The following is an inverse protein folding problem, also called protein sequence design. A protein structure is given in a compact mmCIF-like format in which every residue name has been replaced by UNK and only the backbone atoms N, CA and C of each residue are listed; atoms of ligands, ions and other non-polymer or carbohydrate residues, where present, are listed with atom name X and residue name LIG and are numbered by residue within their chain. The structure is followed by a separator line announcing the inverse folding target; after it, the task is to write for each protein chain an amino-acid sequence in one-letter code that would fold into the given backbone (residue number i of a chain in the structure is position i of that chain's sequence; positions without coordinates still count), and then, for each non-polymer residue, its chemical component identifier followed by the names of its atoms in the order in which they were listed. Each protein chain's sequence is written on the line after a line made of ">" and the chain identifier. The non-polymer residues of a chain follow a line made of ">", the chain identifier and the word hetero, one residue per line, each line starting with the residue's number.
data_IF_172332420604
#
_entry.id   IF_172332420604
#
_cell.length_a   1.000
_cell.length_b   1.000
_cell.length_c   1.000
_cell.angle_alpha   90.00
_cell.angle_beta   90.00
_cell.angle_gamma   90.00
#
_symmetry.space_group_name_H-M   'P 1'
#
loop_
_entity.id
_entity.type
_entity.pdbx_description
1 polymer ?
#
# COMPACT_ATOMS: atom_id res chain seq x y z
N UNK A 1 -46.42 -51.10 34.10
CA UNK A 1 -46.56 -50.05 33.71
C UNK A 1 -45.27 -49.03 33.57
N UNK A 2 -44.92 -49.10 32.42
CA UNK A 2 -43.70 -48.31 31.92
C UNK A 2 -44.11 -46.71 31.71
N UNK A 3 -43.04 -45.53 32.45
CA UNK A 3 -43.24 -44.52 32.28
C UNK A 3 -42.04 -44.08 30.94
N UNK A 4 -42.80 -43.36 29.93
CA UNK A 4 -42.24 -43.10 29.08
C UNK A 4 -41.92 -41.06 29.30
N UNK A 5 -40.21 -41.39 29.39
CA UNK A 5 -39.70 -40.14 29.54
C UNK A 5 -39.58 -39.48 27.93
N UNK A 6 -40.52 -37.82 27.85
CA UNK A 6 -39.87 -37.54 27.34
C UNK A 6 -38.39 -36.55 26.93
N UNK A 7 -37.80 -37.03 25.62
CA UNK A 7 -37.05 -36.10 25.15
C UNK A 7 -37.15 -34.66 25.00
N UNK A 8 -36.84 -34.14 25.07
CA UNK A 8 -37.00 -32.45 24.61
C UNK A 8 -35.68 -32.69 23.84
N UNK A 9 -36.36 -32.17 22.51
CA UNK A 9 -35.41 -31.58 21.25
C UNK A 9 -35.17 -30.39 21.44
N UNK A 10 -34.01 -30.31 21.58
CA UNK A 10 -33.02 -28.55 21.51
C UNK A 10 -33.31 -28.07 20.24
N UNK A 11 -34.07 -26.85 19.98
CA UNK A 11 -33.99 -26.55 18.76
C UNK A 11 -32.94 -26.09 18.02
N UNK A 12 -32.46 -25.80 17.21
CA UNK A 12 -31.58 -25.22 16.19
C UNK A 12 -31.07 -23.94 16.94
N UNK A 13 -29.73 -24.45 17.62
CA UNK A 13 -29.33 -22.97 18.27
C UNK A 13 -28.99 -21.95 16.98
N UNK A 14 -29.35 -20.94 17.34
CA UNK A 14 -29.25 -19.74 16.68
C UNK A 14 -27.97 -19.23 15.77
N UNK A 15 -27.64 -19.76 15.13
CA UNK A 15 -26.09 -20.01 14.10
C UNK A 15 -26.50 -18.73 13.60
N UNK A 16 -27.71 -17.70 13.18
CA UNK A 16 -27.59 -16.78 11.76
C UNK A 16 -27.31 -15.49 12.62
N UNK A 17 -27.39 -15.60 14.04
CA UNK A 17 -26.80 -13.94 14.50
C UNK A 17 -25.62 -14.11 14.61
N UNK A 18 -24.46 -15.34 14.89
CA UNK A 18 -23.57 -15.46 15.13
C UNK A 18 -22.68 -15.15 13.72
N UNK A 19 -22.70 -15.96 12.49
CA UNK A 19 -23.10 -15.74 10.81
C UNK A 19 -23.49 -14.04 10.65
N UNK A 20 -24.02 -13.59 11.06
CA UNK A 20 -24.04 -12.15 10.73
C UNK A 20 -23.42 -11.31 10.97
N UNK A 21 -22.89 -11.55 12.78
CA UNK A 21 -21.76 -11.07 12.99
C UNK A 21 -20.48 -11.11 12.39
N UNK A 22 -20.13 -12.16 11.54
CA UNK A 22 -18.83 -12.43 10.82
C UNK A 22 -19.31 -11.82 9.44
N UNK A 23 -20.16 -11.31 9.14
CA UNK A 23 -20.41 -10.22 7.91
C UNK A 23 -20.08 -8.94 7.65
N UNK A 24 -19.86 -8.63 8.88
CA UNK A 24 -19.26 -7.22 8.71
C UNK A 24 -17.43 -7.50 8.72
N UNK A 25 -16.92 -7.30 7.56
CA UNK A 25 -15.68 -8.01 7.77
C UNK A 25 -15.13 -6.69 7.61
N UNK A 26 -14.23 -7.08 8.73
CA UNK A 26 -13.38 -5.85 9.13
C UNK A 26 -12.57 -4.97 7.92
N UNK A 27 -12.76 -3.89 7.86
CA UNK A 27 -11.63 -2.93 6.74
C UNK A 27 -10.31 -3.11 7.10
N UNK A 28 -9.11 -3.55 6.77
CA UNK A 28 -7.86 -3.21 6.81
C UNK A 28 -7.03 -2.51 6.73
N UNK A 29 -6.39 -1.80 7.43
CA UNK A 29 -5.57 -0.46 6.66
C UNK A 29 -4.29 -0.89 6.92
N UNK A 30 -3.33 -0.08 6.19
CA UNK A 30 -2.06 -0.55 5.87
C UNK A 30 -1.74 1.21 6.51
N UNK A 31 -1.10 1.77 7.82
CA UNK A 31 -0.28 3.19 7.74
C UNK A 31 1.27 2.25 6.93
N UNK A 32 1.74 3.18 5.86
CA UNK A 32 2.83 3.03 5.36
C UNK A 32 3.76 4.26 5.24
N UNK A 33 4.74 4.86 4.96
CA UNK A 33 5.59 6.29 5.16
C UNK A 33 6.95 6.12 5.36
N UNK A 34 7.94 7.00 5.01
CA UNK A 34 9.22 7.09 5.96
C UNK A 34 9.40 7.44 6.65
N UNK A 35 10.58 7.13 7.50
CA UNK A 35 10.96 7.06 8.49
C UNK A 35 10.69 8.68 9.45
N UNK A 36 10.43 8.38 10.31
CA UNK A 36 9.76 10.36 11.17
C UNK A 36 9.08 11.08 10.87
N UNK A 37 7.92 10.61 9.84
CA UNK A 37 6.88 10.94 8.75
C UNK A 37 5.37 11.19 10.11
N UNK A 38 5.69 10.93 10.90
CA UNK A 38 5.10 10.62 12.06
C UNK A 38 3.67 9.61 12.60
N UNK A 39 4.40 8.29 11.80
CA UNK A 39 3.93 6.84 11.66
C UNK A 39 2.59 6.57 12.67
N UNK A 40 3.87 6.77 13.73
CA UNK A 40 3.69 6.22 15.32
C UNK A 40 2.26 6.76 15.80
N UNK A 41 2.86 8.45 15.88
CA UNK A 41 2.24 9.20 16.59
C UNK A 41 0.64 9.09 15.75
N UNK A 42 -0.02 9.09 14.45
CA UNK A 42 -1.40 8.65 14.07
C UNK A 42 -1.94 7.43 14.52
N UNK A 43 -0.42 6.49 14.52
CA UNK A 43 -0.96 4.92 14.53
C UNK A 43 -1.46 5.01 16.18
N UNK A 44 -1.13 5.57 17.28
CA UNK A 44 -0.98 5.51 18.92
C UNK A 44 -2.22 6.73 18.89
N UNK A 45 -2.87 7.91 18.32
CA UNK A 45 -3.80 8.12 17.98
C UNK A 45 -5.10 7.85 17.93
N UNK A 46 -4.94 7.04 16.40
CA UNK A 46 -6.21 6.38 15.97
C UNK A 46 -6.42 4.87 17.07
N UNK A 47 -5.81 4.37 17.40
CA UNK A 47 -5.91 3.10 18.30
C UNK A 47 -5.73 3.14 19.64
N UNK A 48 -5.56 4.25 20.12
CA UNK A 48 -5.37 4.32 21.59
C UNK A 48 -4.58 2.86 22.10
N UNK A 49 -5.36 2.62 23.59
CA UNK A 49 -4.77 1.54 24.27
C UNK A 49 -5.12 0.05 23.22
N UNK A 50 -5.89 0.07 22.28
CA UNK A 50 -6.53 -1.33 21.77
C UNK A 50 -5.34 -1.61 20.86
N UNK A 51 -4.00 -1.86 21.31
CA UNK A 51 -3.00 -2.41 20.15
C UNK A 51 -2.74 -3.81 20.48
N UNK A 52 -1.94 -4.64 19.30
CA UNK A 52 -1.21 -5.82 19.49
C UNK A 52 0.35 -5.41 19.38
N UNK A 53 1.22 -6.17 19.87
CA UNK A 53 2.64 -5.67 19.73
C UNK A 53 3.34 -6.86 19.63
N UNK A 54 3.80 -7.43 18.61
CA UNK A 54 4.62 -8.79 18.38
C UNK A 54 5.63 -8.30 17.15
N UNK A 55 6.35 -9.56 16.61
CA UNK A 55 7.21 -9.36 15.42
C UNK A 55 6.26 -10.04 13.85
N UNK A 56 6.75 -9.54 13.26
CA UNK A 56 6.88 -9.80 12.03
C UNK A 56 7.26 -11.54 11.99
N UNK A 57 6.45 -12.12 11.03
CA UNK A 57 7.02 -13.91 10.89
C UNK A 57 8.32 -13.92 10.56
N UNK A 58 8.95 -14.35 10.93
CA UNK A 58 10.70 -14.95 10.68
C UNK A 58 11.42 -13.90 10.68
N UNK A 59 11.13 -12.47 11.19
CA UNK A 59 11.95 -11.89 11.46
C UNK A 59 11.81 -10.80 12.62
N UNK A 60 13.05 -9.84 13.00
CA UNK A 60 13.36 -9.52 14.42
C UNK A 60 12.40 -8.11 14.19
N UNK A 61 11.91 -7.48 12.89
CA UNK A 61 10.90 -6.43 12.84
C UNK A 61 9.86 -6.32 13.20
N UNK A 62 9.40 -4.74 14.31
CA UNK A 62 7.98 -4.87 15.13
C UNK A 62 7.19 -4.87 14.50
N UNK A 63 5.88 -5.57 14.65
CA UNK A 63 4.62 -5.32 14.50
C UNK A 63 3.61 -5.05 15.17
N UNK A 64 2.93 -3.81 15.18
CA UNK A 64 1.86 -3.09 15.23
C UNK A 64 0.24 -3.32 14.76
N UNK A 65 -0.34 -3.76 15.34
CA UNK A 65 -1.92 -3.42 14.77
C UNK A 65 -2.83 -3.03 15.82
N UNK A 66 -4.11 -2.52 15.62
CA UNK A 66 -4.86 -2.41 16.76
C UNK A 66 -6.25 -2.03 15.74
N UNK A 67 -7.65 -1.99 16.43
CA UNK A 67 -8.38 -1.40 16.25
C UNK A 67 -8.71 0.44 16.00
N UNK A 68 -9.45 0.67 15.14
CA UNK A 68 -9.83 2.08 15.05
C UNK A 68 -10.42 2.16 16.54
N UNK A 69 -10.04 3.54 17.00
CA UNK A 69 -11.40 3.59 18.62
C UNK A 69 -12.45 4.19 18.27
N UNK A 70 -12.79 4.66 17.21
CA UNK A 70 -14.15 5.25 16.43
C UNK A 70 -14.92 4.30 15.88
N UNK A 71 -14.58 3.18 15.30
CA UNK A 71 -15.03 2.12 14.50
C UNK A 71 -14.26 0.36 14.65
N UNK A 72 -14.62 -0.09 15.92
CA UNK A 72 -14.01 -1.43 15.99
C UNK A 72 -13.94 -2.67 14.59
N UNK A 73 -14.45 -2.26 13.85
CA UNK A 73 -14.80 -3.17 12.74
C UNK A 73 -13.79 -2.46 11.56
N UNK A 74 -13.07 -1.48 12.42
CA UNK A 74 -11.38 -1.27 11.29
C UNK A 74 -10.27 -1.57 12.19
N UNK A 75 -9.21 -2.51 11.61
CA UNK A 75 -7.60 -2.68 11.83
C UNK A 75 -7.03 -1.80 11.01
N UNK A 76 -6.57 -1.27 11.85
CA UNK A 76 -5.34 -0.47 11.39
C UNK A 76 -3.32 -1.67 11.95
N UNK A 77 -2.87 -1.78 10.88
CA UNK A 77 -1.39 -2.44 11.16
C UNK A 77 -0.24 -1.49 10.28
N UNK A 78 0.49 -0.88 11.34
CA UNK A 78 1.57 0.04 11.10
C UNK A 78 2.50 -0.77 10.67
N UNK A 79 2.88 -0.42 9.85
CA UNK A 79 4.24 -1.00 8.80
C UNK A 79 5.61 -0.14 9.17
N UNK A 80 6.45 -0.99 9.28
CA UNK A 80 7.75 -0.58 9.31
C UNK A 80 7.62 0.99 8.44
N UNK A 81 8.99 1.53 8.67
CA UNK A 81 9.15 3.12 8.29
C UNK A 81 9.88 2.87 7.17
N UNK A 82 10.17 2.93 5.97
CA UNK A 82 11.01 2.58 4.80
C UNK A 82 11.09 4.04 4.18
N UNK A 83 12.04 3.69 3.18
CA UNK A 83 12.15 4.76 2.01
C UNK A 83 11.85 4.61 0.54
N UNK A 84 11.55 2.95 0.36
CA UNK A 84 11.49 2.48 -0.95
C UNK A 84 10.82 0.67 -0.27
N UNK A 85 10.12 0.37 -1.39
CA UNK A 85 9.41 -0.94 -1.43
C UNK A 85 10.97 -1.98 -2.19
N UNK A 86 12.11 -1.66 -2.49
CA UNK A 86 13.37 -2.54 -2.98
C UNK A 86 13.75 -3.28 -1.74
N UNK A 87 13.99 -4.07 -2.12
CA UNK A 87 13.85 -5.71 -0.80
C UNK A 87 15.70 -5.14 -0.29
N UNK A 88 16.00 -4.54 0.09
CA UNK A 88 17.30 -4.08 0.47
C UNK A 88 17.32 -4.91 2.28
N UNK A 89 16.52 -4.37 3.20
CA UNK A 89 16.22 -4.33 3.88
C UNK A 89 15.22 -5.02 4.51
N UNK A 90 15.29 -5.71 5.93
CA UNK A 90 14.14 -6.55 6.41
C UNK A 90 12.68 -5.80 6.54
N UNK A 91 13.27 -4.62 6.75
CA UNK A 91 11.46 -3.86 6.98
C UNK A 91 11.13 -3.32 5.86
N UNK A 92 11.85 -3.10 4.78
CA UNK A 92 11.44 -3.17 3.31
C UNK A 92 10.23 -4.44 2.87
N UNK A 93 11.16 -5.32 3.20
CA UNK A 93 11.07 -6.69 2.82
C UNK A 93 9.40 -7.01 3.30
N UNK A 94 9.43 -6.90 4.54
CA UNK A 94 8.27 -6.72 5.28
C UNK A 94 7.04 -6.07 4.92
N UNK A 95 7.19 -4.59 4.46
CA UNK A 95 6.54 -3.35 4.42
C UNK A 95 5.65 -4.18 2.45
N UNK A 96 6.64 -4.27 1.75
CA UNK A 96 6.34 -4.94 0.35
C UNK A 96 5.28 -6.36 0.29
N UNK A 97 6.03 -7.22 1.14
CA UNK A 97 5.08 -8.40 1.03
C UNK A 97 3.40 -8.19 1.95
N UNK A 98 3.35 -7.82 3.17
CA UNK A 98 2.36 -7.15 3.65
C UNK A 98 1.25 -6.26 2.73
N UNK A 99 1.79 -5.67 2.08
CA UNK A 99 0.93 -4.50 0.77
C UNK A 99 0.14 -5.65 -0.15
N UNK A 100 1.44 -6.64 -0.71
CA UNK A 100 1.40 -7.57 -1.98
C UNK A 100 0.34 -8.42 -1.46
N UNK A 101 0.17 -9.20 0.30
CA UNK A 101 -0.29 -10.16 0.94
C UNK A 101 -1.90 -10.12 0.28
N UNK A 102 -2.82 -8.97 -0.13
CA UNK A 102 -3.72 -9.00 -0.56
C UNK A 102 -4.82 -8.74 1.14
N UNK A 103 -4.17 -8.64 1.91
CA UNK A 103 -4.53 -8.30 3.51
C UNK A 103 -5.30 -7.17 3.63
N UNK A 104 -4.65 -6.11 3.40
CA UNK A 104 -5.07 -4.35 3.11
C UNK A 104 -5.70 -3.91 1.91
N UNK A 105 -7.14 -3.70 2.22
CA UNK A 105 -8.04 -3.23 1.19
C UNK A 105 -7.79 -1.81 1.15
N UNK A 106 -7.26 -1.02 1.90
CA UNK A 106 -6.84 0.68 1.50
C UNK A 106 -5.36 0.97 2.52
N UNK A 107 -4.67 1.75 1.60
CA UNK A 107 -3.50 2.26 2.35
C UNK A 107 -3.44 3.37 2.90
N UNK A 108 -3.37 3.95 3.88
CA UNK A 108 -3.04 5.55 4.07
C UNK A 108 -1.84 5.53 4.66
N UNK A 109 -0.55 6.34 3.29
CA UNK A 109 0.43 6.93 2.93
C UNK A 109 0.84 8.17 3.49
N UNK A 110 1.60 7.74 4.84
CA UNK A 110 2.27 9.39 5.52
C UNK A 110 3.11 10.13 4.67
N UNK A 111 2.52 11.13 4.53
CA UNK A 111 4.15 12.28 4.00
C UNK A 111 4.37 13.05 4.42
N UNK A 112 5.58 13.39 4.93
CA UNK A 112 5.99 14.51 5.66
C UNK A 112 6.18 15.57 4.99
N UNK A 113 5.13 16.94 4.80
CA UNK A 113 5.11 17.81 4.06
C UNK A 113 5.91 18.75 3.37
N UNK A 114 7.29 18.47 4.91
CA UNK A 114 8.38 19.57 4.87
C UNK A 114 9.61 18.71 3.67
N UNK A 115 9.37 17.81 3.48
CA UNK A 115 9.93 17.23 2.37
C UNK A 115 9.57 16.31 1.77
N UNK A 116 8.55 16.73 0.78
CA UNK A 116 7.70 16.12 -0.27
C UNK A 116 8.63 15.56 -1.14
N UNK A 117 9.34 15.90 -1.68
CA UNK A 117 9.98 15.14 -3.24
C UNK A 117 10.77 13.62 -2.25
N UNK A 118 11.41 13.33 -1.41
CA UNK A 118 11.86 12.50 -0.53
C UNK A 118 10.86 11.47 -0.27
N UNK A 119 9.77 11.61 0.41
CA UNK A 119 8.45 10.89 0.98
C UNK A 119 7.42 10.97 -0.57
N UNK A 120 7.41 11.80 -1.33
CA UNK A 120 6.58 11.04 -2.48
C UNK A 120 7.41 9.67 -3.68
N UNK A 121 8.43 9.68 -3.04
CA UNK A 121 9.14 8.28 -4.08
C UNK A 121 8.47 7.22 -4.00
N UNK A 122 9.07 7.02 -2.47
CA UNK A 122 7.60 5.62 -1.65
C UNK A 122 6.38 5.88 -2.09
N UNK A 123 5.28 7.36 -2.16
CA UNK A 123 3.94 7.07 -2.62
C UNK A 123 3.86 6.58 -3.93
N UNK A 124 4.60 6.92 -4.98
CA UNK A 124 4.52 6.65 -6.41
C UNK A 124 4.91 4.86 -6.20
N UNK A 125 5.47 4.40 -5.59
CA UNK A 125 5.88 2.72 -5.38
C UNK A 125 4.32 2.60 -5.02
N UNK A 126 3.95 2.69 -4.33
CA UNK A 126 2.91 2.40 -3.30
C UNK A 126 1.67 2.75 -4.51
N UNK A 127 1.59 3.37 -5.11
CA UNK A 127 0.52 3.82 -6.41
C UNK A 127 0.67 2.63 -7.52
N UNK A 128 1.68 2.22 -7.39
CA UNK A 128 1.98 1.19 -8.80
C UNK A 128 1.38 -0.30 -8.16
N UNK A 129 1.44 -0.68 -6.59
CA UNK A 129 0.79 -1.53 -6.28
C UNK A 129 -0.34 -1.78 -6.92
N UNK A 130 -1.60 -0.86 -7.37
CA UNK A 130 -2.70 -0.89 -7.31
C UNK A 130 -4.04 -0.92 -6.32
N UNK A 131 -3.47 -0.55 -4.57
CA UNK A 131 -3.70 -0.95 -4.01
C UNK A 131 -4.93 0.36 -3.59
N UNK A 132 -6.11 0.59 -2.97
CA UNK A 132 -6.60 2.15 -2.77
C UNK A 132 -5.41 2.70 -1.43
N UNK A 133 -5.31 3.74 -2.43
CA UNK A 133 -4.20 4.72 -1.36
C UNK A 133 -4.57 6.24 -0.90
N UNK A 134 -4.49 6.11 -0.04
CA UNK A 134 -4.96 7.90 0.67
C UNK A 134 -3.64 8.29 1.31
N UNK A 135 -2.78 9.41 0.53
CA UNK A 135 -2.18 10.38 1.12
C UNK A 135 -2.35 11.67 2.74
N UNK A 136 -2.00 10.85 3.66
CA UNK A 136 -2.11 11.84 4.55
C UNK A 136 -0.56 12.79 5.22
N UNK A 137 -1.14 13.89 4.21
CA UNK A 137 -0.37 14.86 4.11
C UNK A 137 -0.20 15.38 5.27
N UNK A 138 1.41 14.93 6.31
CA UNK A 138 1.34 15.34 7.64
C UNK A 138 2.66 16.74 7.64
N UNK A 139 2.16 17.04 8.67
CA UNK A 139 3.06 18.47 9.62
C UNK A 139 2.86 19.46 8.70
N UNK A 140 1.32 19.51 8.50
CA UNK A 140 0.70 20.72 7.67
C UNK A 140 1.05 21.84 8.65
N UNK A 141 1.05 21.51 10.01
CA UNK A 141 1.13 23.16 11.25
C UNK A 141 2.58 23.44 10.84
N UNK A 142 3.71 22.69 10.71
CA UNK A 142 5.44 23.47 10.21
C UNK A 142 5.06 24.14 9.04
N UNK A 143 4.42 23.33 7.74
CA UNK A 143 4.44 24.42 6.52
C UNK A 143 4.14 25.57 6.89
N UNK A 144 2.68 25.57 7.64
CA UNK A 144 1.80 26.88 8.03
C UNK A 144 2.96 27.76 8.74
N UNK A 145 3.37 27.42 9.66
CA UNK A 145 4.15 28.01 10.51
C UNK A 145 5.47 28.68 9.68
N UNK A 146 5.87 27.87 8.71
CA UNK A 146 7.25 28.32 7.62
C UNK A 146 6.75 29.53 6.79
N UNK A 147 5.31 29.66 6.51
CA UNK A 147 4.95 30.39 5.57
C UNK A 147 4.51 29.87 3.98
N UNK A 148 4.35 28.77 4.01
CA UNK A 148 4.65 28.03 2.77
C UNK A 148 2.86 27.66 2.85
N UNK A 149 2.94 26.89 1.43
CA UNK A 149 1.75 26.86 0.68
C UNK A 149 1.90 25.09 0.34
N UNK A 150 1.21 24.51 0.07
CA UNK A 150 1.02 23.37 -0.43
C UNK A 150 -0.23 23.17 -1.60
N UNK A 151 -0.54 23.24 -2.59
CA UNK A 151 -1.64 23.07 -3.48
C UNK A 151 -2.15 21.61 -3.07
N UNK A 152 -2.63 20.84 -2.18
CA UNK A 152 -3.27 19.77 -2.27
C UNK A 152 -3.88 19.65 -2.99
N UNK A 153 -5.14 20.20 -3.73
CA UNK A 153 -6.18 19.45 -4.61
C UNK A 153 -4.78 19.42 -5.91
N UNK A 154 -4.11 20.44 -6.37
CA UNK A 154 -3.53 19.94 -7.19
C UNK A 154 -2.53 18.73 -7.04
N UNK A 155 -1.87 18.67 -5.99
CA UNK A 155 -0.95 17.45 -5.26
C UNK A 155 -1.78 16.01 -5.48
N UNK A 156 -3.42 15.88 -5.09
CA UNK A 156 -4.45 14.97 -5.57
C UNK A 156 -4.63 14.89 -6.96
N UNK A 157 -4.38 15.35 -7.56
CA UNK A 157 -4.67 15.38 -9.07
C UNK A 157 -3.85 14.94 -9.40
N UNK A 158 -2.34 15.20 -9.53
CA UNK A 158 -1.18 14.70 -9.63
C UNK A 158 -0.81 13.08 -9.46
N UNK A 159 -1.29 12.58 -8.10
CA UNK A 159 -1.32 11.66 -7.80
C UNK A 159 -2.13 10.54 -7.79
N UNK A 160 -3.37 11.02 -8.54
CA UNK A 160 -4.27 10.14 -8.66
C UNK A 160 -5.09 9.45 -7.73
N UNK A 161 -5.40 9.85 -6.14
CA UNK A 161 -5.68 9.52 -5.51
C UNK A 161 -5.91 10.72 -4.23
N UNK A 162 -7.03 10.47 -3.42
CA UNK A 162 -7.25 11.35 -2.43
C UNK A 162 -5.66 12.09 -1.54
N UNK A 163 -5.57 13.21 -0.75
CA UNK A 163 -4.80 13.61 -0.48
C UNK A 163 -5.43 14.63 1.09
N UNK A 164 -5.09 14.35 1.56
CA UNK A 164 -5.61 14.39 3.29
C UNK A 164 -4.66 15.59 4.17
N UNK A 165 -4.83 16.91 4.26
CA UNK A 165 -3.76 17.57 5.24
C UNK A 165 -3.70 17.09 6.68
N UNK A 166 -2.94 17.15 6.93
CA UNK A 166 -3.04 16.44 8.92
C UNK A 166 -2.07 16.61 9.58
N UNK A 167 -2.32 16.89 10.68
CA UNK A 167 -1.19 17.00 11.82
C UNK A 167 -1.40 16.40 12.78
N UNK A 168 -0.60 15.09 12.74
CA UNK A 168 -0.43 14.16 13.73
C UNK A 168 -0.02 14.44 14.80
N UNK A 169 0.55 15.53 15.23
CA UNK A 169 0.78 16.01 16.84
C UNK A 169 -0.21 16.42 17.11
N UNK A 170 -1.02 17.46 16.34
CA UNK A 170 -2.14 18.13 17.15
C UNK A 170 -3.37 17.74 16.73
N UNK A 171 -3.55 16.04 16.53
CA UNK A 171 -4.89 15.06 16.24
C UNK A 171 -6.08 16.16 15.01
N UNK A 172 -5.28 16.74 14.11
CA UNK A 172 -6.10 17.36 12.60
C UNK A 172 -5.84 16.58 11.47
N UNK A 173 -7.09 16.18 11.02
CA UNK A 173 -6.95 15.81 9.52
C UNK A 173 -7.41 13.72 9.98
N UNK A 174 -7.61 13.75 11.35
CA UNK A 174 -6.92 11.99 11.43
C UNK A 174 -8.42 11.42 10.95
N UNK A 175 -9.33 11.69 11.69
CA UNK A 175 -10.67 11.19 11.53
C UNK A 175 -10.96 11.37 9.95
N UNK A 176 -10.42 12.31 9.04
CA UNK A 176 -10.91 12.39 7.66
C UNK A 176 -10.37 11.79 7.02
N UNK A 177 -9.06 11.74 6.83
CA UNK A 177 -8.02 10.63 6.64
C UNK A 177 -8.49 8.73 6.43
N UNK A 178 -8.94 8.68 8.26
CA UNK A 178 -9.61 7.08 8.14
C UNK A 178 -10.64 7.01 7.33
N UNK A 179 -11.86 7.92 7.65
CA UNK A 179 -12.91 8.02 7.06
C UNK A 179 -12.53 7.78 5.28
N UNK A 180 -12.01 8.42 4.38
CA UNK A 180 -11.24 8.36 3.29
C UNK A 180 -10.53 7.13 3.16
N UNK A 181 -10.17 6.51 3.69
CA UNK A 181 -9.19 5.32 3.41
C UNK A 181 -10.46 4.35 3.72
N UNK A 182 -11.46 4.19 4.30
CA UNK A 182 -12.56 3.17 4.81
C UNK A 182 -13.04 3.64 3.61
N UNK A 183 -13.60 4.59 3.08
CA UNK A 183 -14.70 4.72 1.75
C UNK A 183 -13.80 4.11 0.77
N UNK A 184 -12.50 4.23 0.39
CA UNK A 184 -11.73 3.78 -1.19
C UNK A 184 -11.28 2.52 -0.66
N UNK A 185 -11.10 1.63 0.37
CA UNK A 185 -10.82 0.15 0.62
C UNK A 185 -12.23 -0.54 0.38
N UNK A 186 -13.73 -0.14 0.70
CA UNK A 186 -15.18 -0.50 0.39
C UNK A 186 -15.07 -0.13 -1.16
N UNK A 187 -14.82 0.42 -1.22
CA UNK A 187 -15.15 0.79 -3.70
C UNK A 187 -14.22 -0.10 -3.68
N UNK A 188 -12.74 -0.97 -3.62
CA UNK A 188 -11.86 -1.34 -3.57
C UNK A 188 -11.26 -1.11 -5.00
N UNK A 189 -11.56 0.46 -5.68
CA UNK A 189 -10.88 0.70 -7.00
C UNK A 189 -9.42 1.35 -6.58
N UNK A 190 -8.42 0.71 -7.38
CA UNK A 190 -7.52 1.42 -6.89
C UNK A 190 -7.12 2.98 -7.72
N UNK A 191 -6.13 3.62 -7.57
CA UNK A 191 -6.17 4.64 -7.87
C UNK A 191 -6.46 4.65 -9.20
N UNK A 192 -7.14 5.65 -10.08
CA UNK A 192 -6.67 6.23 -11.63
C UNK A 192 -5.01 6.35 -11.75
N UNK A 193 -4.83 5.33 -12.60
CA UNK A 193 -3.10 5.88 -11.94
C UNK A 193 -2.65 6.88 -12.99
N UNK A 194 -2.49 8.46 -12.69
CA UNK A 194 -2.05 9.56 -13.45
C UNK A 194 -0.81 9.49 -13.51
N UNK A 195 0.47 8.69 -12.29
CA UNK A 195 1.72 8.79 -12.73
C UNK A 195 2.03 7.44 -14.11
N UNK A 196 1.73 8.52 -14.97
CA UNK A 196 2.85 7.93 -16.11
C UNK A 196 4.09 7.65 -16.22
N UNK A 197 4.82 7.11 -16.65
CA UNK A 197 6.01 6.91 -17.28
C UNK A 197 6.50 7.71 -18.36
N UNK A 198 7.62 7.62 -19.26
CA UNK A 198 7.60 8.13 -20.46
C UNK A 198 6.70 7.32 -21.94
N UNK A 199 6.83 6.99 -22.85
CA UNK A 199 6.14 6.59 -24.07
C UNK A 199 7.09 5.07 -23.86
N UNK A 200 8.03 5.21 -24.29
CA UNK A 200 9.21 4.37 -24.45
C UNK A 200 9.02 3.45 -23.66
N UNK A 201 8.91 3.91 -22.19
CA UNK A 201 9.06 2.81 -21.01
C UNK A 201 7.78 2.40 -20.52
N UNK A 202 6.76 2.52 -21.06
CA UNK A 202 5.13 2.71 -20.79
C UNK A 202 5.18 1.21 -21.71
N UNK A 203 5.46 1.43 -23.25
CA UNK A 203 5.46 0.69 -24.13
C UNK A 203 6.09 -0.90 -23.97
N UNK A 204 7.59 -0.37 -23.24
CA UNK A 204 8.36 -2.25 -22.43
C UNK A 204 7.34 -1.94 -21.67
N UNK A 205 6.72 -1.64 -20.72
CA UNK A 205 6.03 -1.99 -19.39
C UNK A 205 5.09 -2.82 -19.95
N UNK A 206 4.06 -2.35 -21.29
CA UNK A 206 3.02 -3.13 -21.86
C UNK A 206 3.35 -4.48 -22.30
N UNK A 207 4.77 -4.41 -22.91
CA UNK A 207 5.43 -5.57 -23.44
C UNK A 207 5.83 -6.72 -22.38
N UNK A 208 6.29 -6.30 -21.20
CA UNK A 208 6.84 -7.32 -20.25
C UNK A 208 5.17 -8.00 -19.85
N UNK A 209 3.74 -7.14 -19.87
CA UNK A 209 3.26 -7.28 -19.26
C UNK A 209 2.65 -8.37 -20.23
N UNK A 210 2.52 -8.42 -21.61
CA UNK A 210 2.11 -9.52 -22.54
C UNK A 210 3.08 -10.86 -22.27
N UNK A 211 4.00 -10.49 -22.21
CA UNK A 211 5.17 -11.90 -21.50
C UNK A 211 5.00 -12.52 -21.07
N UNK A 212 4.80 -11.80 -20.10
CA UNK A 212 4.20 -12.23 -18.27
C UNK A 212 3.25 -13.07 -18.43
N UNK A 213 2.39 -12.70 -19.26
CA UNK A 213 0.80 -13.05 -19.74
C UNK A 213 -0.18 -12.93 -17.79
N UNK A 214 -0.34 -14.72 -17.59
CA UNK A 214 -0.98 -15.17 -16.67
C UNK A 214 -0.42 -14.93 -15.08
N UNK A 215 0.65 -14.71 -15.26
CA UNK A 215 1.65 -14.18 -14.00
C UNK A 215 1.24 -13.12 -13.16
N UNK A 216 1.25 -12.53 -13.95
CA UNK A 216 1.35 -11.33 -13.36
C UNK A 216 -0.60 -10.57 -13.77
N UNK A 217 -1.49 -11.05 -13.19
CA UNK A 217 -2.39 -10.79 -13.83
C UNK A 217 -2.95 -10.02 -12.44
N UNK A 218 -4.01 -8.54 -12.52
CA UNK A 218 -4.51 -8.63 -11.35
C UNK A 218 -3.91 -7.18 -11.37
N UNK A 219 -4.54 -6.61 -9.99
CA UNK A 219 -4.04 -5.01 -9.62
C UNK A 219 -2.58 -4.77 -9.62
N UNK A 220 -1.97 -6.03 -9.17
CA UNK A 220 -0.44 -5.68 -9.26
C UNK A 220 0.71 -5.97 -10.19
N UNK A 221 -0.01 -5.85 -11.59
CA UNK A 221 0.36 -6.16 -12.89
C UNK A 221 1.31 -4.78 -12.88
N UNK A 222 1.24 -3.58 -13.07
CA UNK A 222 2.25 -3.02 -13.08
C UNK A 222 3.71 -2.71 -12.26
N UNK A 223 3.63 -3.08 -10.72
CA UNK A 223 4.31 -3.06 -9.80
C UNK A 223 5.28 -4.71 -10.72
N UNK A 224 4.98 -5.86 -11.02
CA UNK A 224 5.35 -6.78 -11.44
C UNK A 224 6.15 -6.60 -12.77
N UNK A 225 5.43 -5.94 -13.73
CA UNK A 225 6.16 -5.48 -14.86
C UNK A 225 7.43 -4.79 -14.44
N UNK A 226 7.17 -3.65 -13.76
CA UNK A 226 8.35 -2.52 -13.36
C UNK A 226 9.56 -3.33 -12.72
N UNK A 227 9.09 -4.22 -11.86
CA UNK A 227 10.23 -5.24 -11.20
C UNK A 227 11.02 -5.85 -12.17
N UNK A 228 10.01 -6.64 -12.97
CA UNK A 228 10.49 -7.64 -14.07
C UNK A 228 11.60 -6.78 -14.97
N UNK A 229 11.17 -6.09 -15.37
CA UNK A 229 11.96 -4.76 -16.31
C UNK A 229 13.45 -3.91 -15.70
N UNK A 230 13.07 -3.96 -14.37
CA UNK A 230 14.45 -3.40 -13.36
C UNK A 230 15.10 -4.70 -13.30
N UNK A 231 14.63 -5.93 -14.07
CA UNK A 231 15.83 -7.14 -13.80
C UNK A 231 15.65 -7.84 -11.77
N UNK A 232 14.72 -7.03 -11.20
CA UNK A 232 14.62 -7.69 -9.27
C UNK A 232 14.84 -9.30 -9.68
N UNK A 233 15.67 -9.67 -9.11
CA UNK A 233 15.85 -11.53 -8.73
C UNK A 233 14.87 -11.73 -7.57
N UNK A 234 14.51 -10.98 -7.13
CA UNK A 234 13.69 -11.84 -5.46
C UNK A 234 12.15 -11.95 -6.55
N UNK A 235 12.03 -11.22 -7.69
CA UNK A 235 10.45 -10.70 -8.46
C UNK A 235 10.65 -12.11 -9.42
N UNK A 236 11.68 -11.65 -10.14
CA UNK A 236 12.37 -13.03 -11.37
C UNK A 236 11.63 -14.60 -10.18
N UNK A 237 12.69 -15.15 -9.22
CA UNK A 237 12.24 -16.39 -8.55
C UNK A 237 11.06 -16.39 -7.61
N UNK A 238 10.56 -15.52 -7.58
CA UNK A 238 9.06 -15.46 -6.91
C UNK A 238 7.97 -16.11 -8.30
N UNK A 239 8.05 -15.30 -9.10
CA UNK A 239 7.05 -15.43 -10.36
C UNK A 239 7.54 -16.59 -11.28
N UNK A 240 8.96 -17.45 -11.27
CA UNK A 240 8.71 -18.76 -11.36
C UNK A 240 8.95 -18.72 -13.01
N UNK A 241 9.03 -17.49 -13.74
CA UNK A 241 8.24 -17.60 -15.57
C UNK A 241 9.58 -18.57 -16.07
N UNK A 242 8.68 -19.02 -17.27
CA UNK A 242 9.50 -19.80 -18.13
C UNK A 242 10.29 -19.04 -18.91
N UNK A 243 11.65 -19.80 -18.98
CA UNK A 243 13.56 -19.51 -19.49
C UNK A 243 12.70 -18.23 -20.89
N UNK A 244 11.97 -19.04 -21.99
CA UNK A 244 11.72 -18.46 -22.68
C UNK A 244 11.02 -16.77 -22.71
N UNK A 245 9.86 -16.99 -21.63
CA UNK A 245 9.71 -15.81 -21.25
C UNK A 245 10.91 -14.45 -20.21
N UNK A 246 11.28 -15.04 -19.99
CA UNK A 246 12.65 -14.35 -18.62
C UNK A 246 13.69 -14.10 -20.15
N UNK A 247 13.93 -14.50 -21.30
CA UNK A 247 14.87 -14.10 -22.51
C UNK A 247 14.17 -13.01 -23.05
N UNK A 248 12.75 -13.53 -23.09
CA UNK A 248 11.98 -12.03 -24.18
C UNK A 248 11.98 -10.85 -22.91
N UNK A 249 11.68 -10.93 -21.97
CA UNK A 249 11.75 -9.59 -20.77
C UNK A 249 13.16 -9.07 -20.79
N UNK A 250 14.41 -9.97 -21.01
CA UNK A 250 15.67 -9.63 -20.47
C UNK A 250 15.83 -9.03 -21.99
N UNK A 251 15.56 -9.12 -23.26
CA UNK A 251 15.77 -8.17 -24.44
C UNK A 251 14.66 -7.14 -24.85
N UNK A 252 13.45 -7.17 -24.03
CA UNK A 252 12.47 -6.03 -23.88
C UNK A 252 13.47 -4.98 -23.33
N UNK A 253 14.49 -5.12 -21.87
CA UNK A 253 15.17 -4.61 -21.04
C UNK A 253 16.39 -4.06 -21.87
N UNK A 254 16.98 -5.01 -22.52
CA UNK A 254 18.23 -4.28 -23.27
C UNK A 254 17.80 -3.58 -24.26
N UNK A 255 16.92 -3.41 -24.85
CA UNK A 255 16.37 -2.51 -25.73
C UNK A 255 16.17 -1.36 -25.33
N UNK A 256 15.56 -0.70 -24.08
CA UNK A 256 15.44 0.32 -23.39
C UNK A 256 16.31 0.79 -22.96
N UNK A 257 17.46 0.37 -22.41
CA UNK A 257 18.97 0.18 -21.61
C UNK A 257 19.56 1.10 -22.90
N UNK A 258 19.08 0.44 -24.19
CA UNK A 258 20.44 1.09 -25.27
C UNK A 258 19.66 2.33 -25.69
N UNK A 259 18.26 2.17 -25.98
CA UNK A 259 17.45 3.76 -26.02
C UNK A 259 17.95 5.15 -25.48
N UNK A 260 18.05 4.53 -24.06
CA UNK A 260 18.02 5.71 -22.76
C UNK A 260 19.06 5.77 -22.75
N UNK A 261 20.33 4.97 -22.94
CA UNK A 261 21.79 4.83 -22.47
C UNK A 261 22.12 4.69 -21.10
N UNK A 262 21.38 4.16 -20.56
CA UNK A 262 21.69 3.70 -18.78
C UNK A 262 20.60 2.65 -18.86
N UNK A 263 20.90 2.18 -17.67
CA UNK A 263 20.40 1.12 -16.59
C UNK A 263 18.88 0.93 -16.25
N UNK A 264 18.11 -0.22 -16.49
CA UNK A 264 17.19 -0.16 -16.29
C UNK A 264 16.09 0.35 -14.93
N UNK A 265 17.40 0.06 -13.89
CA UNK A 265 16.54 0.76 -12.48
C UNK A 265 17.09 2.41 -12.21
N UNK A 266 17.89 2.70 -12.52
CA UNK A 266 18.28 4.17 -13.07
C UNK A 266 17.44 5.02 -14.01
N UNK A 267 16.75 4.16 -14.99
CA UNK A 267 15.37 4.68 -15.86
C UNK A 267 14.04 5.04 -15.18
N UNK A 268 13.50 4.01 -14.48
CA UNK A 268 12.94 3.94 -13.49
C UNK A 268 12.63 4.99 -12.59
N UNK A 269 14.11 4.99 -11.98
CA UNK A 269 14.42 5.91 -10.77
C UNK A 269 13.98 7.32 -11.51
N UNK A 270 14.38 7.84 -12.60
CA UNK A 270 14.53 9.00 -13.01
C UNK A 270 12.88 9.48 -13.65
N UNK A 271 12.31 8.42 -14.08
CA UNK A 271 10.93 8.78 -14.23
C UNK A 271 9.95 8.72 -12.99
N UNK A 272 10.26 8.04 -12.26
CA UNK A 272 9.64 8.61 -10.76
C UNK A 272 10.04 10.11 -10.17
N UNK A 273 11.31 10.33 -10.11
CA UNK A 273 11.34 11.91 -10.01
C UNK A 273 10.75 12.70 -10.93
N UNK A 274 10.53 12.75 -11.96
CA UNK A 274 10.25 13.40 -12.88
C UNK A 274 9.10 13.65 -12.80
N UNK A 275 7.80 12.48 -12.14
CA UNK A 275 6.95 12.79 -11.72
C UNK A 275 6.73 13.14 -10.46
N UNK A 276 7.54 13.73 -9.66
CA UNK A 276 7.60 14.30 -8.44
C UNK A 276 7.98 15.78 -8.07
N UNK A 277 9.20 16.25 -9.01
CA UNK A 277 9.59 17.63 -9.41
C UNK A 277 8.52 18.56 -9.88
#
# INVERSE_FOLDING_TARGET
>A
AVARIGRREKGPANNGFLEKERLIMAINIALAGNPNCGKTTMFNDLTGANQYVGNWPGVTVEKKEGRYRADKGVVVTDLPGVYSLSPYTPEEIVTRDYLMSGKPDAVINLVDATNLERNLYLTTQIIDLGIPVVVALNMMDLVEKNGDKIDVDALAKRLGCPVVPTSALRGRGMEEVVKTAIEAGKKGAAPATTLRFTNEVEEALARVIDVAGAAIKGRHARWYAIKLLEGEQLTIDALNLPAAALSKIAAIRERLEDAEDDDAESIITNERYDNIT
#
